data_IF_008386645537
#
_entry.id   IF_008386645537
#
_cell.length_a   1.000
_cell.length_b   1.000
_cell.length_c   1.000
_cell.angle_alpha   90.00
_cell.angle_beta   90.00
_cell.angle_gamma   90.00
#
_symmetry.space_group_name_H-M   'P 1'
#
loop_
_entity.id
_entity.type
_entity.pdbx_description
1 polymer ?
#
# COMPACT_ATOMS: atom_id res chain seq x y z
N UNK A 1 1.34 -6.18 7.34
CA UNK A 1 0.66 -7.22 8.50
C UNK A 1 1.08 -8.38 8.20
N UNK A 2 1.50 -8.80 9.27
CA UNK A 2 1.96 -10.21 9.50
C UNK A 2 0.75 -10.87 10.20
N UNK A 3 0.31 -11.77 9.44
CA UNK A 3 -0.91 -12.61 9.76
C UNK A 3 -0.23 -13.38 10.64
N UNK A 4 -0.99 -13.22 12.03
CA UNK A 4 -0.78 -13.73 13.20
C UNK A 4 -0.87 -15.67 13.22
N UNK A 5 -1.57 -16.11 12.23
CA UNK A 5 -1.90 -17.64 11.80
C UNK A 5 -0.60 -18.19 11.01
N UNK A 6 0.34 -17.68 10.39
CA UNK A 6 1.67 -18.17 9.49
C UNK A 6 2.84 -17.08 10.39
N UNK A 7 2.90 -16.73 11.27
CA UNK A 7 4.10 -16.13 12.09
C UNK A 7 5.29 -17.31 12.85
N UNK A 8 6.03 -17.80 11.91
CA UNK A 8 7.75 -17.94 12.36
C UNK A 8 8.37 -17.01 12.85
N UNK A 9 8.55 -16.74 14.07
CA UNK A 9 8.71 -15.77 14.84
C UNK A 9 9.96 -14.96 13.84
N UNK A 10 9.62 -13.82 14.29
CA UNK A 10 11.29 -12.72 13.96
C UNK A 10 12.22 -12.62 14.81
N UNK A 11 13.08 -12.69 14.49
CA UNK A 11 14.51 -12.41 16.08
C UNK A 11 13.65 -11.28 16.73
N UNK A 12 12.92 -10.05 16.65
CA UNK A 12 12.58 -9.16 17.10
C UNK A 12 11.55 -9.36 18.38
N UNK A 13 11.29 -10.67 18.53
CA UNK A 13 10.27 -11.23 19.43
C UNK A 13 10.87 -11.46 20.75
N UNK A 14 12.80 -11.40 20.55
CA UNK A 14 13.36 -11.96 21.94
C UNK A 14 13.67 -10.61 22.22
N UNK A 15 13.46 -9.73 21.96
CA UNK A 15 14.14 -8.15 21.94
C UNK A 15 13.87 -8.21 24.13
N UNK A 16 14.54 -7.36 24.77
CA UNK A 16 14.03 -7.09 25.73
C UNK A 16 14.28 -5.44 25.74
N UNK A 17 13.20 -4.59 26.49
CA UNK A 17 13.32 -3.57 26.58
C UNK A 17 12.51 -3.03 25.76
N UNK A 18 11.46 -3.77 25.01
CA UNK A 18 10.30 -3.34 24.14
C UNK A 18 9.20 -3.99 24.27
N UNK A 19 8.26 -2.75 23.92
CA UNK A 19 6.82 -3.39 24.35
C UNK A 19 6.22 -3.98 22.86
N UNK A 20 6.32 -5.58 22.94
CA UNK A 20 5.31 -5.76 21.44
C UNK A 20 4.02 -5.60 21.22
N UNK A 21 3.43 -5.20 20.73
CA UNK A 21 2.19 -5.44 20.14
C UNK A 21 2.28 -5.94 18.28
N UNK A 22 0.85 -6.89 18.96
CA UNK A 22 0.51 -7.58 17.81
C UNK A 22 -0.75 -7.52 16.93
N UNK A 23 -0.81 -6.69 15.63
CA UNK A 23 -1.96 -6.19 14.97
C UNK A 23 -2.37 -7.64 14.00
N UNK A 24 -3.84 -7.74 13.79
CA UNK A 24 -3.92 -8.87 12.80
C UNK A 24 -5.06 -8.04 11.97
N UNK A 25 -5.69 -8.34 10.83
CA UNK A 25 -6.46 -7.87 10.44
C UNK A 25 -6.36 -7.69 8.41
N UNK A 26 -7.28 -7.20 7.73
CA UNK A 26 -6.83 -6.82 6.62
C UNK A 26 -6.85 -5.64 6.86
N UNK A 27 -5.81 -5.18 5.50
CA UNK A 27 -5.59 -3.64 4.80
C UNK A 27 -6.67 -2.56 5.42
N UNK A 28 -6.71 -1.49 6.76
CA UNK A 28 -5.30 -1.35 6.78
C UNK A 28 -4.35 -1.58 8.12
N UNK A 29 -4.91 -2.68 8.46
CA UNK A 29 -4.35 -2.88 9.90
C UNK A 29 -3.00 -2.97 9.76
N UNK A 30 -2.20 -2.88 8.85
CA UNK A 30 -0.67 -2.93 8.56
C UNK A 30 -0.31 -1.82 8.75
N UNK A 31 -0.73 -0.47 8.52
CA UNK A 31 -0.61 0.90 8.33
C UNK A 31 0.24 1.52 10.20
N UNK A 32 1.33 1.82 9.90
CA UNK A 32 1.95 2.66 11.06
C UNK A 32 0.88 3.64 11.98
N UNK A 33 0.37 4.07 11.06
CA UNK A 33 -0.83 5.67 11.70
C UNK A 33 -2.14 4.65 12.49
N UNK A 34 -2.12 4.02 11.67
CA UNK A 34 -3.41 2.63 12.33
C UNK A 34 -2.89 2.31 14.16
N UNK A 35 -1.70 1.48 13.62
CA UNK A 35 -1.29 1.08 15.23
C UNK A 35 -1.15 2.07 15.94
N UNK A 36 -0.34 3.45 15.78
CA UNK A 36 -0.17 4.24 16.69
C UNK A 36 -1.16 4.80 17.42
N UNK A 37 -2.69 4.87 16.68
CA UNK A 37 -3.84 5.37 17.13
C UNK A 37 -4.60 4.46 17.99
N UNK A 38 -4.40 3.03 17.75
CA UNK A 38 -4.57 2.07 19.15
C UNK A 38 -3.58 1.94 20.25
N UNK A 39 -2.63 2.52 19.96
CA UNK A 39 -1.73 1.91 21.12
C UNK A 39 -1.50 3.11 21.99
N UNK A 40 -1.11 4.94 21.24
CA UNK A 40 -0.97 5.96 21.80
C UNK A 40 -1.47 6.99 20.51
N UNK A 41 -3.10 7.33 20.66
CA UNK A 41 -3.11 8.43 19.71
C UNK A 41 -2.43 9.68 20.10
N UNK A 42 -1.87 9.89 18.90
CA UNK A 42 -1.18 11.49 18.86
C UNK A 42 -2.03 12.87 19.12
N UNK A 43 -1.46 13.46 20.06
CA UNK A 43 -2.14 14.82 20.31
C UNK A 43 -1.35 16.03 19.44
N UNK A 44 -2.35 17.20 19.81
CA UNK A 44 -1.80 18.43 19.19
C UNK A 44 -0.13 19.04 19.96
N UNK A 45 0.55 18.54 18.76
CA UNK A 45 1.88 19.35 19.72
C UNK A 45 2.61 18.15 20.14
N UNK A 46 2.40 17.03 19.83
CA UNK A 46 3.07 15.54 20.29
C UNK A 46 3.56 14.93 18.99
N UNK A 47 4.85 14.24 18.85
CA UNK A 47 5.39 13.77 17.70
C UNK A 47 6.29 12.42 17.76
N UNK A 48 6.05 11.33 17.23
CA UNK A 48 5.69 9.88 17.46
C UNK A 48 7.01 9.44 15.92
N UNK A 49 8.11 9.30 16.32
CA UNK A 49 9.26 8.78 15.40
C UNK A 49 8.45 7.40 15.57
N UNK A 50 8.73 6.53 13.75
CA UNK A 50 8.50 5.38 13.03
C UNK A 50 10.06 4.83 12.64
N UNK A 51 10.39 4.09 12.52
CA UNK A 51 11.55 3.63 11.87
C UNK A 51 10.91 2.34 11.54
N UNK A 52 11.61 1.66 10.37
CA UNK A 52 11.37 0.52 9.46
C UNK A 52 12.15 -0.80 9.91
N UNK A 53 12.19 -1.67 9.46
CA UNK A 53 12.50 -2.97 10.05
C UNK A 53 13.94 -3.55 9.03
N UNK A 54 13.91 -2.68 7.79
CA UNK A 54 15.57 -2.25 7.41
C UNK A 54 16.16 -1.35 7.57
N UNK A 55 15.48 -0.58 8.08
CA UNK A 55 16.43 0.72 8.82
C UNK A 55 16.87 0.57 9.76
N UNK A 56 15.93 0.00 10.85
CA UNK A 56 16.81 -0.93 12.09
C UNK A 56 17.91 -1.43 11.89
N UNK A 57 17.79 -2.30 11.02
CA UNK A 57 18.98 -3.42 10.48
C UNK A 57 20.48 -2.39 10.17
N UNK A 58 20.15 -1.32 9.00
CA UNK A 58 20.87 -0.62 8.80
C UNK A 58 21.79 0.22 9.88
N UNK A 59 20.72 0.77 10.56
CA UNK A 59 21.47 1.76 11.92
C UNK A 59 21.86 0.20 12.76
N UNK A 60 21.43 -0.75 12.94
CA UNK A 60 22.69 -1.60 13.76
C UNK A 60 23.27 -1.70 13.28
N UNK A 61 23.79 -1.99 11.31
CA UNK A 61 25.11 -2.70 10.89
C UNK A 61 26.12 -0.79 10.91
N UNK A 62 25.43 0.22 10.97
CA UNK A 62 26.42 1.07 11.38
C UNK A 62 26.86 1.51 12.56
N UNK A 63 26.50 1.04 13.75
CA UNK A 63 26.61 0.97 14.83
C UNK A 63 28.28 -0.08 14.68
N UNK A 64 27.74 -0.98 14.31
CA UNK A 64 28.78 -2.57 14.62
C UNK A 64 30.05 -1.89 13.59
N UNK A 65 30.01 -2.08 12.64
CA UNK A 65 30.59 -1.94 11.94
C UNK A 65 31.45 -0.56 11.48
N UNK A 66 30.68 1.04 11.56
CA UNK A 66 31.07 2.21 11.79
C UNK A 66 30.78 2.62 10.21
N UNK A 67 30.32 1.36 9.08
CA UNK A 67 29.95 1.44 7.76
C UNK A 67 28.83 1.94 7.55
N UNK A 68 28.23 2.98 7.23
CA UNK A 68 26.57 2.96 6.52
C UNK A 68 26.36 2.21 5.13
N UNK A 69 25.46 0.89 5.24
CA UNK A 69 25.28 0.19 4.17
C UNK A 69 24.01 0.10 3.82
N UNK A 70 23.34 0.83 2.88
CA UNK A 70 22.02 1.06 2.31
C UNK A 70 21.19 0.86 1.18
N UNK A 71 22.47 -0.45 0.80
CA UNK A 71 21.73 -1.61 0.26
C UNK A 71 20.35 -2.15 0.60
N UNK A 72 19.41 -2.92 0.17
CA UNK A 72 18.03 -3.29 1.10
C UNK A 72 17.61 -3.70 -0.45
N UNK A 73 16.85 -5.17 0.31
CA UNK A 73 15.76 -6.21 -0.81
C UNK A 73 14.80 -5.08 -1.63
N UNK A 74 14.69 -5.43 -2.60
CA UNK A 74 13.44 -4.61 -2.99
C UNK A 74 12.70 -5.34 -3.74
N UNK A 75 11.07 -5.66 -3.62
CA UNK A 75 10.45 -6.85 -3.78
C UNK A 75 10.04 -6.01 -5.35
N UNK A 76 10.18 -6.54 -6.62
CA UNK A 76 9.57 -6.23 -7.64
C UNK A 76 8.39 -7.91 -8.23
N UNK A 77 6.90 -6.99 -7.95
CA UNK A 77 6.05 -7.76 -8.20
C UNK A 77 5.11 -7.45 -9.15
N UNK A 78 3.38 -7.87 -8.42
CA UNK A 78 2.70 -7.32 -9.69
C UNK A 78 2.34 -8.22 -11.24
N UNK A 79 1.04 -8.07 -11.79
CA UNK A 79 0.57 -9.06 -12.26
C UNK A 79 1.33 -9.01 -13.74
N UNK A 80 2.29 -8.06 -14.23
CA UNK A 80 2.99 -7.78 -15.09
C UNK A 80 4.66 -7.55 -15.42
N UNK A 81 4.82 -8.22 -13.58
CA UNK A 81 6.21 -8.50 -13.54
C UNK A 81 6.62 -10.07 -13.99
N UNK A 82 7.24 -10.09 -14.92
CA UNK A 82 7.75 -11.43 -15.24
C UNK A 82 8.21 -12.52 -14.83
N UNK A 83 9.09 -12.38 -13.61
CA UNK A 83 9.94 -13.10 -12.75
C UNK A 83 9.61 -12.55 -11.50
N UNK A 84 8.64 -12.16 -10.67
CA UNK A 84 8.38 -12.03 -9.10
C UNK A 84 9.64 -11.97 -8.54
N UNK A 85 10.49 -11.30 -7.96
CA UNK A 85 11.34 -11.56 -6.94
C UNK A 85 11.79 -10.36 -6.34
N UNK A 86 13.08 -10.63 -5.33
CA UNK A 86 13.25 -9.97 -4.43
C UNK A 86 14.75 -9.43 -5.20
N UNK A 87 15.52 -8.18 -4.92
CA UNK A 87 16.50 -7.79 -5.76
C UNK A 87 17.41 -7.19 -4.89
N UNK A 88 18.85 -6.99 -4.89
CA UNK A 88 19.31 -6.41 -3.70
C UNK A 88 19.70 -4.81 -4.56
N UNK A 89 19.01 -3.93 -3.78
CA UNK A 89 19.89 -2.71 -4.69
C UNK A 89 19.97 -1.57 -3.56
N UNK A 90 19.89 -0.14 -4.31
CA UNK A 90 20.33 0.88 -3.66
C UNK A 90 18.61 1.36 -3.68
N UNK A 91 18.51 2.26 -2.76
CA UNK A 91 17.26 3.66 -2.16
C UNK A 91 16.63 3.94 -3.54
N UNK A 92 16.11 4.44 -4.43
CA UNK A 92 16.37 5.22 -5.31
C UNK A 92 16.58 4.58 -6.76
N UNK A 93 16.46 3.12 -6.34
CA UNK A 93 16.86 2.37 -8.05
C UNK A 93 15.77 2.56 -9.33
N UNK A 94 16.32 3.07 -10.30
CA UNK A 94 15.36 3.56 -11.61
C UNK A 94 15.13 2.03 -12.04
N UNK A 95 13.85 2.62 -12.81
CA UNK A 95 12.57 1.68 -13.45
C UNK A 95 13.71 0.53 -14.82
N UNK A 96 14.50 1.69 -15.14
CA UNK A 96 15.27 0.81 -16.17
C UNK A 96 16.01 -0.29 -15.57
N UNK A 97 16.70 0.09 -14.16
CA UNK A 97 18.11 -0.89 -14.18
C UNK A 97 17.17 -2.58 -13.56
N UNK A 98 15.60 -2.64 -13.84
CA UNK A 98 14.94 -3.58 -13.47
C UNK A 98 14.11 -3.74 -14.81
N UNK A 99 14.80 -3.49 -16.11
CA UNK A 99 13.82 -4.21 -17.08
C UNK A 99 13.80 -5.71 -17.48
N UNK A 100 15.05 -6.25 -16.95
CA UNK A 100 14.73 -8.13 -17.08
C UNK A 100 13.13 -8.43 -16.34
N UNK A 101 12.60 -7.48 -15.40
CA UNK A 101 11.08 -8.08 -14.64
C UNK A 101 9.85 -7.68 -15.60
N UNK A 102 9.79 -7.00 -16.68
CA UNK A 102 9.36 -7.02 -17.57
C UNK A 102 9.63 -6.81 -18.97
N UNK A 103 8.38 -6.75 -19.76
CA UNK A 103 8.60 -7.30 -21.35
C UNK A 103 9.19 -5.97 -21.75
N UNK A 104 7.74 -4.82 -22.21
CA UNK A 104 7.59 -3.75 -22.76
C UNK A 104 7.10 -2.37 -21.82
N UNK A 105 7.93 -1.53 -21.68
CA UNK A 105 7.51 -0.40 -21.15
C UNK A 105 5.90 0.16 -21.17
N UNK A 106 5.19 -0.25 -22.66
CA UNK A 106 4.02 0.85 -22.99
C UNK A 106 3.32 -0.11 -22.55
N UNK A 107 2.37 0.86 -21.99
CA UNK A 107 0.99 0.69 -21.46
C UNK A 107 1.60 -0.04 -20.08
N UNK A 108 2.39 0.00 -19.66
CA UNK A 108 2.55 -0.41 -17.95
C UNK A 108 2.63 0.51 -16.97
N UNK A 109 1.60 0.52 -16.25
CA UNK A 109 2.08 1.33 -14.85
C UNK A 109 2.91 1.14 -13.76
N UNK A 110 3.97 1.51 -13.32
CA UNK A 110 5.04 1.48 -12.50
C UNK A 110 4.85 2.07 -11.18
N UNK A 111 4.58 1.50 -9.73
CA UNK A 111 4.05 1.68 -8.40
C UNK A 111 4.95 1.88 -7.78
N UNK A 112 5.85 3.14 -7.35
CA UNK A 112 6.41 2.67 -6.07
C UNK A 112 5.86 2.62 -5.11
N UNK A 113 5.87 1.30 -4.28
CA UNK A 113 5.48 0.73 -3.29
C UNK A 113 3.88 0.16 -3.81
N UNK A 114 3.03 -0.23 -2.73
CA UNK A 114 2.00 -1.13 -3.49
C UNK A 114 0.88 -0.56 -4.06
N UNK A 115 -0.17 -1.17 -4.60
CA UNK A 115 -1.76 -0.62 -5.19
C UNK A 115 -2.59 0.08 -4.35
N UNK A 116 -2.40 0.46 -3.49
CA UNK A 116 -3.43 1.05 -2.12
C UNK A 116 -2.61 2.37 -1.91
N UNK A 117 -1.66 3.05 -1.31
CA UNK A 117 -0.91 3.62 -1.21
C UNK A 117 0.56 4.22 -1.74
N UNK A 118 0.75 3.16 -2.71
CA UNK A 118 1.97 3.80 -3.77
C UNK A 118 2.04 4.69 -4.43
N UNK A 119 2.65 5.62 -5.21
CA UNK A 119 3.02 6.41 -6.91
C UNK A 119 3.23 5.83 -7.39
N UNK A 120 2.50 6.18 -8.39
CA UNK A 120 2.77 5.72 -10.48
C UNK A 120 4.15 6.59 -10.38
N UNK A 121 4.95 6.16 -10.62
CA UNK A 121 6.14 6.73 -11.26
C UNK A 121 6.68 6.86 -12.29
N UNK A 122 6.03 5.96 -13.57
CA UNK A 122 6.02 5.51 -15.10
C UNK A 122 7.63 4.68 -15.04
N UNK A 123 7.68 4.59 -16.51
CA UNK A 123 8.96 3.77 -17.03
C UNK A 123 10.36 4.54 -16.32
N UNK A 124 10.15 5.92 -16.89
CA UNK A 124 11.66 6.63 -16.45
C UNK A 124 11.86 7.08 -14.83
N UNK A 125 10.77 6.44 -14.53
CA UNK A 125 10.77 6.78 -12.80
C UNK A 125 11.81 6.36 -11.87
N UNK A 126 11.90 6.82 -10.39
CA UNK A 126 12.63 6.12 -9.42
C UNK A 126 12.27 5.92 -7.99
N UNK A 127 12.41 4.71 -7.73
CA UNK A 127 11.78 4.00 -6.38
C UNK A 127 11.65 5.07 -5.72
N UNK A 128 10.57 5.25 -4.87
CA UNK A 128 11.26 6.03 -3.43
C UNK A 128 11.66 5.47 -2.51
N UNK A 129 12.38 6.70 -1.69
CA UNK A 129 13.39 6.39 -0.38
C UNK A 129 12.65 5.30 0.33
N UNK A 130 11.40 5.45 0.66
CA UNK A 130 10.58 4.92 2.18
C UNK A 130 10.14 3.41 1.39
N UNK A 131 10.40 3.31 -0.23
CA UNK A 131 9.49 2.08 -0.74
C UNK A 131 10.80 1.36 -0.61
N UNK A 132 10.02 -0.45 -0.42
CA UNK A 132 10.88 -1.13 -0.98
C UNK A 132 10.27 -2.39 -1.43
N UNK A 133 9.20 -2.17 -2.56
CA UNK A 133 8.64 -2.79 -3.24
C UNK A 133 8.50 -1.62 -4.81
N UNK A 134 8.30 -2.29 -5.94
CA UNK A 134 7.89 -1.97 -7.59
C UNK A 134 6.51 -2.83 -7.73
N UNK A 135 5.73 -2.25 -7.95
CA UNK A 135 4.60 -2.67 -8.30
C UNK A 135 4.12 -2.43 -9.89
N UNK A 136 4.23 -3.63 -11.05
CA UNK A 136 4.11 -3.98 -11.83
C UNK A 136 2.89 -4.13 -12.41
N UNK A 137 1.76 -3.25 -12.86
CA UNK A 137 0.55 -3.22 -13.35
C UNK A 137 0.25 -3.09 -14.98
N UNK A 138 -0.47 -3.47 -15.33
CA UNK A 138 -0.98 -3.13 -17.04
C UNK A 138 -2.05 -1.38 -16.64
N UNK A 139 -1.26 -0.94 -17.54
CA UNK A 139 -2.30 0.79 -17.52
C UNK A 139 -3.89 0.70 -18.01
N UNK A 140 -4.90 1.46 -17.72
CA UNK A 140 -5.89 1.39 -17.88
C UNK A 140 -6.97 1.92 -19.06
N UNK A 141 -6.42 1.42 -19.93
CA UNK A 141 -6.85 2.31 -21.44
C UNK A 141 -8.38 2.18 -21.94
N UNK A 142 -8.79 1.55 -21.19
CA UNK A 142 -10.28 0.86 -21.82
C UNK A 142 -11.34 1.29 -20.91
N UNK A 143 -12.53 2.37 -21.35
CA UNK A 143 -13.67 2.50 -21.33
C UNK A 143 -14.45 1.72 -21.43
N UNK A 144 -15.14 1.79 -20.47
CA UNK A 144 -16.18 0.62 -20.56
C UNK A 144 -17.78 1.65 -19.51
N UNK A 145 -18.32 1.49 -20.76
CA UNK A 145 -20.27 2.17 -20.12
C UNK A 145 -20.57 1.39 -19.41
N UNK A 146 -21.26 1.31 -18.23
CA UNK A 146 -21.80 0.56 -17.01
C UNK A 146 -20.85 -0.68 -16.83
N UNK A 147 -19.47 -0.87 -16.68
CA UNK A 147 -19.21 -2.20 -16.89
C UNK A 147 -18.85 -2.74 -15.60
N UNK A 148 -19.11 -1.89 -14.36
CA UNK A 148 -19.29 -2.50 -13.31
C UNK A 148 -20.84 -3.05 -12.80
N UNK A 149 -21.38 -2.67 -13.73
CA UNK A 149 -23.28 -3.68 -13.86
C UNK A 149 -22.90 -4.87 -14.66
N UNK A 150 -21.95 -5.33 -15.48
CA UNK A 150 -22.31 -6.51 -16.49
C UNK A 150 -22.20 -7.60 -16.03
N UNK A 151 -22.81 -8.87 -15.53
CA UNK A 151 -22.56 -9.87 -14.99
C UNK A 151 -21.84 -10.83 -15.66
N UNK A 152 -21.19 -11.83 -15.21
CA UNK A 152 -20.67 -12.92 -16.30
C UNK A 152 -18.82 -12.56 -16.09
N UNK A 153 -18.67 -11.68 -15.61
CA UNK A 153 -16.97 -10.94 -15.99
C UNK A 153 -16.12 -12.50 -15.28
N UNK A 154 -15.35 -13.34 -15.22
CA UNK A 154 -14.73 -14.56 -14.96
C UNK A 154 -13.42 -13.83 -14.59
N UNK A 155 -12.89 -13.08 -15.59
CA UNK A 155 -11.76 -12.28 -15.14
C UNK A 155 -11.66 -11.38 -14.14
N UNK A 156 -12.64 -10.38 -14.11
CA UNK A 156 -12.73 -9.39 -13.03
C UNK A 156 -13.32 -9.82 -11.34
N UNK A 157 -12.64 -9.20 -10.76
CA UNK A 157 -12.95 -8.94 -9.19
C UNK A 157 -14.03 -7.96 -9.38
N UNK A 158 -15.18 -8.56 -8.20
CA UNK A 158 -15.84 -7.68 -8.18
C UNK A 158 -16.48 -7.59 -6.59
N UNK A 159 -15.99 -6.48 -5.65
CA UNK A 159 -16.60 -5.98 -4.15
C UNK A 159 -17.65 -5.97 -4.18
N UNK A 160 -19.27 -5.87 -5.27
CA UNK A 160 -20.28 -5.85 -5.11
C UNK A 160 -21.08 -6.80 -5.48
N UNK A 161 -20.34 -7.94 -5.67
CA UNK A 161 -20.10 -9.33 -5.78
C UNK A 161 -21.66 -9.35 -7.58
N UNK A 162 -21.48 -8.63 -7.78
CA UNK A 162 -21.88 -8.37 -9.68
C UNK A 162 -21.35 -9.30 -10.42
N UNK A 163 -19.94 -9.50 -10.33
CA UNK A 163 -19.30 -10.60 -11.59
C UNK A 163 -19.32 -11.82 -10.33
N UNK A 164 -19.65 -12.62 -9.66
CA UNK A 164 -19.91 -13.98 -9.48
C UNK A 164 -18.53 -14.12 -8.80
N UNK A 165 -17.56 -13.46 -8.52
CA UNK A 165 -16.05 -13.78 -8.03
C UNK A 165 -15.83 -14.00 -7.03
N UNK A 166 -16.89 -13.92 -5.97
CA UNK A 166 -17.11 -14.61 -4.70
C UNK A 166 -17.59 -16.21 -4.84
N UNK A 167 -18.01 -16.65 -5.94
CA UNK A 167 -18.23 -18.29 -5.87
C UNK A 167 -16.63 -18.89 -6.03
N UNK A 168 -15.63 -18.24 -6.26
CA UNK A 168 -14.28 -18.65 -6.80
C UNK A 168 -13.01 -17.78 -5.84
N UNK A 169 -13.22 -18.18 -4.48
CA UNK A 169 -12.65 -17.30 -3.26
C UNK A 169 -11.14 -17.36 -3.80
N UNK A 170 -10.74 -18.37 -3.73
CA UNK A 170 -9.26 -18.75 -3.75
C UNK A 170 -8.43 -18.17 -5.71
N UNK A 171 -9.33 -17.65 -6.59
CA UNK A 171 -8.78 -17.32 -8.20
C UNK A 171 -8.21 -16.38 -7.60
N UNK A 172 -7.15 -16.19 -8.53
CA UNK A 172 -5.67 -14.81 -8.78
C UNK A 172 -6.50 -14.22 -9.48
N UNK A 173 -6.56 -12.93 -10.27
CA UNK A 173 -7.05 -11.78 -10.94
C UNK A 173 -5.54 -11.44 -11.17
N UNK A 174 -5.65 -10.85 -12.71
CA UNK A 174 -4.87 -9.88 -13.25
C UNK A 174 -5.50 -8.56 -12.91
N UNK A 175 -5.41 -7.84 -12.17
CA UNK A 175 -5.70 -6.70 -11.51
C UNK A 175 -5.27 -5.43 -12.71
N UNK A 176 -6.14 -4.49 -13.44
CA UNK A 176 -5.37 -3.37 -14.13
C UNK A 176 -6.13 -2.12 -13.71
N UNK A 177 -5.68 -1.02 -13.89
CA UNK A 177 -6.02 0.44 -13.62
C UNK A 177 -7.16 0.66 -14.38
N UNK A 178 -8.39 0.12 -15.01
CA UNK A 178 -9.06 -0.08 -15.90
C UNK A 178 -10.74 0.71 -14.71
N UNK A 179 -11.35 1.56 -14.99
CA UNK A 179 -12.52 1.82 -13.94
C UNK A 179 -13.62 1.13 -14.19
N UNK A 180 -14.18 0.47 -15.28
CA UNK A 180 -15.19 -0.43 -15.59
C UNK A 180 -15.95 0.40 -15.59
N UNK A 181 -16.10 1.99 -15.45
CA UNK A 181 -17.37 3.18 -15.62
C UNK A 181 -16.63 4.06 -15.77
N UNK A 182 -17.61 5.07 -15.27
CA UNK A 182 -17.32 6.59 -15.28
C UNK A 182 -17.15 7.11 -13.75
N UNK A 183 -16.18 8.54 -13.77
CA UNK A 183 -15.82 8.73 -11.97
C UNK A 183 -17.24 9.11 -11.99
N UNK A 184 -17.43 9.57 -10.39
CA UNK A 184 -18.63 9.57 -9.64
C UNK A 184 -18.49 10.59 -8.61
N UNK A 185 -19.07 11.41 -8.66
CA UNK A 185 -19.42 12.53 -7.54
C UNK A 185 -19.01 11.71 -6.33
N UNK A 186 -18.42 12.60 -5.26
CA UNK A 186 -18.03 12.33 -4.37
C UNK A 186 -19.19 12.40 -3.20
N UNK A 187 -20.05 11.68 -2.39
CA UNK A 187 -21.33 12.01 -1.74
C UNK A 187 -21.07 11.69 -0.61
N UNK A 188 -21.71 11.90 0.58
CA UNK A 188 -21.80 11.53 2.01
C UNK A 188 -22.03 10.49 1.95
N UNK A 189 -21.82 9.27 2.08
CA UNK A 189 -22.35 8.07 2.60
C UNK A 189 -21.12 7.23 4.05
N UNK A 190 -21.77 6.00 4.48
CA UNK A 190 -20.81 5.41 5.70
C UNK A 190 -20.17 4.26 5.25
N UNK A 191 -19.43 4.32 3.59
CA UNK A 191 -18.93 2.78 3.68
C UNK A 191 -17.69 3.41 3.72
N UNK A 192 -17.33 4.23 3.92
CA UNK A 192 -15.62 4.38 4.46
C UNK A 192 -15.62 4.35 5.95
N UNK A 193 -16.58 4.96 6.96
CA UNK A 193 -16.94 4.29 8.35
C UNK A 193 -16.81 3.28 8.74
N UNK A 194 -17.21 2.02 7.46
CA UNK A 194 -17.11 1.05 7.93
C UNK A 194 -16.01 0.13 8.00
N UNK A 195 -15.16 0.47 6.73
CA UNK A 195 -13.87 0.15 6.75
C UNK A 195 -12.63 0.79 7.61
N UNK A 196 -12.72 1.74 7.76
CA UNK A 196 -11.63 2.34 8.53
C UNK A 196 -11.52 2.47 10.17
N UNK A 197 -10.46 1.62 10.17
CA UNK A 197 -10.32 0.86 11.77
C UNK A 197 -9.78 2.45 12.91
N UNK A 198 -10.40 3.09 12.84
CA UNK A 198 -9.96 4.50 13.62
C UNK A 198 -11.41 5.15 14.08
N UNK A 199 -11.27 6.09 15.14
CA UNK A 199 -12.26 6.84 15.52
C UNK A 199 -11.96 8.07 14.99
N UNK A 200 -12.51 8.19 13.70
CA UNK A 200 -12.25 9.56 13.17
C UNK A 200 -13.71 9.30 11.97
N UNK A 201 -13.94 10.63 11.56
CA UNK A 201 -14.62 11.30 10.67
C UNK A 201 -14.28 11.27 9.06
N UNK A 202 -14.23 10.33 8.18
CA UNK A 202 -13.44 9.98 7.41
C UNK A 202 -14.07 11.14 5.64
N UNK A 203 -15.10 10.88 5.81
CA UNK A 203 -16.40 11.48 4.68
C UNK A 203 -16.00 12.91 5.21
N UNK A 204 -16.45 13.67 6.04
CA UNK A 204 -16.16 14.89 6.67
C UNK A 204 -14.61 15.31 6.47
N UNK A 205 -13.91 14.48 6.71
CA UNK A 205 -12.20 15.14 6.83
C UNK A 205 -11.65 15.58 5.44
N UNK A 206 -12.07 13.94 4.38
CA UNK A 206 -11.85 14.12 3.65
C UNK A 206 -12.56 15.55 2.08
N UNK A 207 -13.85 15.79 2.36
CA UNK A 207 -14.83 16.93 2.46
C UNK A 207 -14.11 18.53 2.89
N UNK A 208 -13.38 18.20 3.84
CA UNK A 208 -12.85 19.78 4.79
C UNK A 208 -11.20 19.30 4.20
N UNK A 209 -10.80 18.31 3.46
CA UNK A 209 -9.54 18.36 2.61
C UNK A 209 -9.12 18.79 1.17
N UNK A 210 -10.77 18.85 0.47
CA UNK A 210 -10.78 19.27 -0.82
C UNK A 210 -11.88 20.33 -0.64
N UNK A 211 -12.08 21.41 0.54
CA UNK A 211 -12.38 22.70 0.53
C UNK A 211 -11.48 23.43 1.06
N UNK A 212 -10.04 22.64 1.96
CA UNK A 212 -8.85 23.79 2.13
C UNK A 212 -9.73 24.04 3.54
N UNK A 213 -10.77 23.43 4.27
CA UNK A 213 -11.09 24.14 5.74
C UNK A 213 -9.89 23.42 6.69
N UNK A 214 -9.32 23.97 7.26
CA UNK A 214 -7.99 23.62 7.98
C UNK A 214 -8.56 22.89 9.27
N UNK A 215 -9.64 24.37 9.91
CA UNK A 215 -10.15 23.89 11.25
C UNK A 215 -11.10 23.47 11.35
N UNK A 216 -12.26 22.46 10.20
CA UNK A 216 -12.71 21.78 10.10
C UNK A 216 -11.91 19.92 10.17
N UNK A 217 -10.62 20.13 9.43
CA UNK A 217 -9.60 19.29 9.24
C UNK A 217 -9.23 18.50 10.95
N UNK A 218 -8.54 19.87 11.40
CA UNK A 218 -8.57 19.45 13.14
C UNK A 218 -9.48 19.17 13.66
N UNK A 219 -10.90 19.94 13.51
CA UNK A 219 -12.30 18.79 14.46
C UNK A 219 -12.48 17.75 13.97
N UNK A 220 -12.02 17.29 12.48
CA UNK A 220 -12.83 15.60 12.42
C UNK A 220 -11.52 14.84 12.28
N UNK A 221 -10.52 14.87 13.15
CA UNK A 221 -9.50 14.01 13.38
C UNK A 221 -7.68 14.34 12.78
N UNK A 222 -7.43 15.57 12.31
CA UNK A 222 -6.32 15.30 11.94
C UNK A 222 -5.46 16.27 13.07
#
# INVERSE_FOLDING_TARGET
>A
SLNSENYSGTPFHKLENVIQHTFTGKHPAGNVGVQIHHISPIRKGETVWTVSLHMLAAIGKLFNTGKYDVRRKIAVTGPKAVNPAYVDAYPGISMKDIKEFYETPENLRFISGDVLTGTNIGAEGFLGFHDNQVTILEEGNKYELLGWAKPFRPKLFSASRTYFSWLTPNKKYDMDTNLHGGPRAFVLNDVYSKVLPMELYPVYLLKACLAGDIDKMEKFGI
#
